data_IF_155146373092
#
_entry.id   IF_155146373092
#
_cell.length_a   1.000
_cell.length_b   1.000
_cell.length_c   1.000
_cell.angle_alpha   90.00
_cell.angle_beta   90.00
_cell.angle_gamma   90.00
#
_symmetry.space_group_name_H-M   'P 1'
#
loop_
_entity.id
_entity.type
_entity.pdbx_description
1 polymer ?
#
# COMPACT_ATOMS: atom_id res chain seq x y z
N UNK A 1 39.47 -71.84 11.16
CA UNK A 1 39.47 -71.98 9.78
C UNK A 1 38.76 -70.44 9.05
N UNK A 2 40.05 -69.57 8.37
CA UNK A 2 40.60 -69.44 7.41
C UNK A 2 39.35 -69.23 6.11
N UNK A 3 39.63 -68.39 5.45
CA UNK A 3 40.90 -67.52 4.71
C UNK A 3 40.20 -66.26 4.11
N UNK A 4 40.40 -65.06 3.79
CA UNK A 4 41.19 -64.12 2.99
C UNK A 4 41.55 -63.06 3.63
N UNK A 5 42.71 -62.35 3.59
CA UNK A 5 42.96 -60.84 3.64
C UNK A 5 44.67 -61.20 2.34
N UNK A 6 43.77 -60.07 1.62
CA UNK A 6 45.43 -59.70 0.99
C UNK A 6 44.92 -58.27 -0.23
N UNK A 7 46.12 -57.16 -0.63
CA UNK A 7 46.05 -56.37 -1.64
C UNK A 7 45.15 -55.41 -1.58
N UNK A 8 45.90 -54.11 -0.83
CA UNK A 8 47.64 -53.77 -0.97
C UNK A 8 47.06 -52.60 -2.32
N UNK A 9 47.12 -51.73 -2.10
CA UNK A 9 47.83 -50.42 -2.65
C UNK A 9 47.92 -49.68 -3.77
N UNK A 10 48.04 -48.35 -3.93
CA UNK A 10 48.13 -47.12 -4.82
C UNK A 10 47.15 -46.71 -5.81
N UNK A 11 47.36 -45.03 -5.91
CA UNK A 11 48.02 -44.15 -5.35
C UNK A 11 46.89 -42.88 -5.56
N UNK A 12 47.21 -41.99 -4.42
CA UNK A 12 46.25 -40.65 -4.21
C UNK A 12 46.83 -39.18 -5.66
N UNK A 13 45.60 -38.52 -5.89
CA UNK A 13 46.30 -37.38 -6.36
C UNK A 13 45.08 -36.26 -6.28
N UNK A 14 45.30 -35.50 -5.34
CA UNK A 14 44.83 -34.02 -5.62
C UNK A 14 43.47 -33.06 -5.42
N UNK A 15 43.52 -31.72 -5.41
CA UNK A 15 42.74 -30.80 -5.04
C UNK A 15 41.85 -30.39 -3.92
N UNK A 16 41.57 -29.69 -2.85
CA UNK A 16 42.39 -28.36 -3.30
C UNK A 16 42.47 -27.55 -1.85
N UNK A 17 43.26 -27.14 -0.76
CA UNK A 17 43.13 -25.70 -0.08
C UNK A 17 41.73 -25.25 0.63
N UNK A 18 41.42 -25.02 1.95
CA UNK A 18 42.31 -24.15 2.35
C UNK A 18 41.16 -23.62 2.92
N UNK A 19 41.09 -23.22 3.63
CA UNK A 19 40.40 -21.75 4.71
C UNK A 19 39.57 -20.91 4.00
N UNK A 20 37.88 -20.93 4.92
CA UNK A 20 37.54 -20.06 5.50
C UNK A 20 36.34 -20.12 6.84
N UNK A 21 36.42 -19.78 7.77
CA UNK A 21 35.20 -19.36 8.89
C UNK A 21 34.47 -18.88 7.77
N UNK A 22 33.28 -18.99 8.35
CA UNK A 22 31.94 -18.98 7.58
C UNK A 22 31.41 -18.01 9.10
N UNK A 23 32.20 -17.05 8.79
CA UNK A 23 31.29 -15.87 10.04
C UNK A 23 30.06 -15.55 9.37
N UNK A 24 28.80 -16.03 9.75
CA UNK A 24 27.45 -15.29 9.82
C UNK A 24 27.29 -14.88 10.72
N UNK A 25 28.13 -13.33 10.68
CA UNK A 25 27.75 -11.93 11.21
C UNK A 25 26.50 -11.52 10.51
N UNK A 26 24.92 -11.93 10.75
CA UNK A 26 23.98 -11.12 10.22
C UNK A 26 23.60 -9.74 11.08
N UNK A 27 24.81 -9.05 10.72
CA UNK A 27 24.87 -7.63 10.79
C UNK A 27 23.31 -7.09 9.41
N UNK A 28 22.17 -7.61 9.49
CA UNK A 28 21.01 -6.95 8.60
C UNK A 28 21.18 -5.58 9.71
N UNK A 29 21.71 -4.57 9.63
CA UNK A 29 21.86 -3.29 9.87
C UNK A 29 20.45 -3.17 8.33
N UNK A 30 19.23 -2.81 9.02
CA UNK A 30 18.71 -2.58 7.31
C UNK A 30 18.70 -1.14 7.72
N UNK A 31 19.27 -0.35 6.76
CA UNK A 31 19.30 1.56 7.31
C UNK A 31 18.11 1.69 7.47
N UNK A 32 18.29 2.62 8.66
CA UNK A 32 17.20 3.12 9.40
C UNK A 32 15.54 3.79 7.77
N UNK A 33 16.41 3.97 6.83
CA UNK A 33 15.43 4.31 5.92
C UNK A 33 14.59 3.03 5.26
N UNK A 34 15.00 1.99 5.14
CA UNK A 34 14.41 0.65 5.01
C UNK A 34 13.43 -0.10 5.80
N UNK A 35 13.78 0.20 7.15
CA UNK A 35 12.59 0.20 8.14
C UNK A 35 11.56 1.26 8.00
N UNK A 36 11.72 2.33 8.36
CA UNK A 36 10.81 3.57 8.05
C UNK A 36 9.47 3.76 6.63
N UNK A 37 10.07 2.65 5.36
CA UNK A 37 9.55 2.65 4.02
C UNK A 37 9.05 1.30 4.50
N UNK A 38 9.40 0.53 5.06
CA UNK A 38 8.41 -0.64 5.28
C UNK A 38 7.26 -0.41 6.50
N UNK A 39 7.49 0.45 7.18
CA UNK A 39 6.34 0.77 8.47
C UNK A 39 5.23 1.42 7.16
N UNK A 40 5.50 2.80 6.26
CA UNK A 40 5.13 3.38 5.72
C UNK A 40 4.60 2.42 4.25
N UNK A 41 4.36 1.16 4.28
CA UNK A 41 3.69 0.83 3.14
C UNK A 41 3.20 -0.33 4.36
N UNK A 42 3.25 -0.91 5.17
CA UNK A 42 2.34 -1.48 6.32
C UNK A 42 0.85 -0.35 6.73
N UNK A 43 1.42 0.80 6.78
CA UNK A 43 0.22 1.61 7.03
C UNK A 43 -0.25 2.37 6.18
N UNK A 44 0.16 2.05 4.71
CA UNK A 44 -1.05 2.33 3.39
C UNK A 44 -1.51 1.18 3.07
N UNK A 45 -1.11 -0.12 3.15
CA UNK A 45 -2.00 -1.48 3.12
C UNK A 45 -2.79 -1.75 4.42
N UNK A 46 -3.10 -1.22 5.87
CA UNK A 46 -3.89 -1.29 7.13
C UNK A 46 -5.10 0.13 6.37
N UNK A 47 -4.70 1.14 6.17
CA UNK A 47 -5.25 1.89 5.48
C UNK A 47 -6.41 2.05 4.53
N UNK A 48 -5.98 0.80 3.11
CA UNK A 48 -6.21 -0.02 2.62
C UNK A 48 -8.06 -0.50 2.79
N UNK A 49 -7.21 -1.31 3.75
CA UNK A 49 -8.35 -2.75 4.39
C UNK A 49 -9.27 -2.01 5.28
N UNK A 50 -8.68 -0.62 5.88
CA UNK A 50 -10.17 0.70 6.51
C UNK A 50 -10.60 1.05 5.97
N UNK A 51 -10.28 1.40 4.73
CA UNK A 51 -11.33 2.18 3.51
C UNK A 51 -12.56 0.81 2.87
N UNK A 52 -11.62 -0.14 2.49
CA UNK A 52 -12.83 -1.23 2.22
C UNK A 52 -13.87 -1.96 3.46
N UNK A 53 -13.57 -1.73 4.29
CA UNK A 53 -14.12 -1.85 5.38
C UNK A 53 -15.70 -0.79 5.89
N UNK A 54 -14.83 0.41 5.99
CA UNK A 54 -15.70 1.49 6.13
C UNK A 54 -16.75 1.53 4.84
N UNK A 55 -16.14 1.68 3.45
CA UNK A 55 -17.38 1.13 2.41
C UNK A 55 -18.19 0.26 2.57
N UNK A 56 -17.78 -0.85 2.86
CA UNK A 56 -18.87 -1.93 3.08
C UNK A 56 -19.70 -1.58 4.21
N UNK A 57 -19.90 -1.08 5.21
CA UNK A 57 -20.10 -0.47 6.07
C UNK A 57 -21.05 0.81 6.10
N UNK A 58 -20.64 1.68 4.89
CA UNK A 58 -21.40 2.85 4.44
C UNK A 58 -22.13 2.31 3.24
N UNK A 59 -22.25 1.19 2.41
CA UNK A 59 -23.06 0.81 1.45
C UNK A 59 -24.59 0.37 2.36
N UNK A 60 -23.95 -0.47 3.26
CA UNK A 60 -24.78 -0.90 4.55
C UNK A 60 -25.76 -0.66 5.41
N UNK A 61 -25.65 1.52 4.94
CA UNK A 61 -26.48 2.21 5.61
C UNK A 61 -25.78 2.26 7.76
N UNK A 62 -24.34 1.73 7.91
CA UNK A 62 -24.00 1.50 9.24
C UNK A 62 -22.94 2.42 9.24
N UNK A 63 -22.63 3.20 8.51
CA UNK A 63 -21.56 4.80 9.17
C UNK A 63 -21.87 5.74 8.42
N UNK A 64 -21.37 6.85 8.42
CA UNK A 64 -21.57 7.91 7.98
C UNK A 64 -20.68 8.37 6.93
N UNK A 65 -20.98 9.45 5.31
CA UNK A 65 -20.23 9.11 4.67
C UNK A 65 -18.72 10.49 4.84
N UNK A 66 -19.26 10.82 6.20
CA UNK A 66 -17.31 11.34 6.39
C UNK A 66 -16.90 10.74 6.84
N UNK A 67 -17.09 9.64 7.38
CA UNK A 67 -16.08 8.16 7.91
C UNK A 67 -15.31 7.55 6.49
N UNK A 68 -16.49 7.72 5.62
CA UNK A 68 -15.56 6.97 4.24
C UNK A 68 -14.91 8.12 3.60
N UNK A 69 -15.27 9.21 3.40
CA UNK A 69 -14.38 10.28 3.39
C UNK A 69 -12.93 10.71 4.18
N UNK A 70 -12.85 10.37 5.34
CA UNK A 70 -11.58 10.31 6.24
C UNK A 70 -10.84 9.17 5.60
N UNK A 71 -11.29 8.17 5.42
CA UNK A 71 -10.58 6.91 5.09
C UNK A 71 -10.25 6.87 3.76
N UNK A 72 -10.38 7.52 3.01
CA UNK A 72 -10.35 7.35 1.44
C UNK A 72 -8.61 8.87 1.97
N UNK A 73 -9.10 10.05 2.33
CA UNK A 73 -8.12 10.88 2.87
C UNK A 73 -6.52 10.23 2.89
N UNK A 74 -6.76 9.22 4.19
CA UNK A 74 -6.37 8.87 5.08
C UNK A 74 -4.90 7.99 4.10
N UNK A 75 -6.08 7.27 3.03
CA UNK A 75 -4.91 6.08 2.14
C UNK A 75 -4.46 7.30 1.41
N UNK A 76 -5.16 8.44 0.65
CA UNK A 76 -4.00 9.07 -0.02
C UNK A 76 -3.01 9.64 0.34
N UNK A 77 -3.03 10.29 0.91
CA UNK A 77 -1.43 10.88 1.82
C UNK A 77 -0.50 9.51 2.53
N UNK A 78 -1.24 8.63 2.67
CA UNK A 78 0.09 7.50 2.61
C UNK A 78 0.17 6.83 1.66
N UNK A 79 -0.46 6.79 0.45
CA UNK A 79 -0.40 6.80 -0.93
C UNK A 79 1.34 7.66 -1.18
N UNK A 80 0.82 9.00 -0.99
CA UNK A 80 1.44 10.21 -1.73
C UNK A 80 2.76 10.01 -1.21
N UNK A 81 2.66 10.27 0.14
CA UNK A 81 3.94 9.82 1.15
C UNK A 81 5.25 8.53 0.88
N UNK A 82 4.56 7.43 -0.01
CA UNK A 82 5.45 6.84 -0.45
C UNK A 82 6.08 6.91 -1.93
N UNK A 83 5.62 7.71 -2.96
CA UNK A 83 6.35 8.35 -4.13
C UNK A 83 6.60 9.56 -4.22
N UNK A 84 7.67 9.48 -4.79
CA UNK A 84 8.06 11.11 -5.08
C UNK A 84 7.98 11.44 -6.52
N UNK A 85 7.46 10.66 -7.47
CA UNK A 85 7.67 10.16 -8.72
C UNK A 85 6.27 11.29 -8.86
N UNK A 86 6.50 12.39 -9.92
CA UNK A 86 5.05 13.01 -10.30
C UNK A 86 3.98 12.20 -11.22
N UNK A 87 4.36 10.78 -12.11
CA UNK A 87 3.45 10.52 -12.93
C UNK A 87 2.69 9.69 -11.88
N UNK A 88 3.39 9.39 -10.58
CA UNK A 88 2.70 8.21 -9.82
C UNK A 88 1.73 8.86 -9.10
N UNK A 89 1.82 10.03 -8.33
CA UNK A 89 1.07 11.40 -7.72
C UNK A 89 -0.02 11.38 -9.02
N UNK A 90 -0.12 11.84 -10.25
CA UNK A 90 -0.61 11.72 -10.58
C UNK A 90 -1.98 10.89 -11.00
N UNK A 91 -1.09 9.49 -10.88
CA UNK A 91 -1.94 8.03 -10.93
C UNK A 91 -2.91 7.73 -9.94
N UNK A 92 -2.35 8.34 -8.41
CA UNK A 92 -2.88 8.24 -7.43
C UNK A 92 -4.03 9.12 -7.14
N UNK A 93 -3.80 10.56 -7.22
CA UNK A 93 -5.16 11.31 -7.78
C UNK A 93 -6.02 11.17 -8.64
N UNK A 94 -6.16 10.73 -10.13
CA UNK A 94 -7.46 10.00 -10.77
C UNK A 94 -7.92 8.86 -10.06
N UNK A 95 -6.83 7.64 -9.33
CA UNK A 95 -7.40 6.96 -8.34
C UNK A 95 -8.71 7.74 -7.54
N UNK A 96 -8.30 8.72 -6.71
CA UNK A 96 -9.24 9.27 -5.55
C UNK A 96 -10.20 10.27 -6.46
N UNK A 97 -10.20 10.95 -7.41
CA UNK A 97 -11.37 11.53 -7.97
C UNK A 97 -12.47 10.74 -8.72
N UNK A 98 -12.05 9.04 -9.07
CA UNK A 98 -12.86 8.42 -9.45
C UNK A 98 -13.56 7.66 -8.11
N UNK A 99 -12.89 7.83 -7.10
CA UNK A 99 -13.37 6.82 -5.86
C UNK A 99 -14.03 8.15 -4.77
N UNK A 100 -14.68 9.20 -5.10
CA UNK A 100 -14.86 10.49 -5.12
C UNK A 100 -16.20 10.71 -5.16
N UNK A 101 -15.95 10.68 -6.99
CA UNK A 101 -17.40 10.13 -7.68
C UNK A 101 -18.24 9.20 -7.24
N UNK A 102 -17.44 8.31 -7.63
CA UNK A 102 -18.33 6.70 -6.61
C UNK A 102 -19.32 7.05 -5.31
N UNK A 103 -18.15 7.80 -4.34
CA UNK A 103 -18.84 7.96 -2.73
C UNK A 103 -20.17 9.41 -3.34
N UNK A 104 -20.15 10.56 -4.17
CA UNK A 104 -21.14 11.26 -4.15
C UNK A 104 -22.15 10.18 -5.04
N UNK A 105 -22.27 9.45 -5.51
CA UNK A 105 -22.93 8.67 -6.45
C UNK A 105 -23.62 7.80 -5.36
N UNK A 106 -22.94 7.24 -4.39
CA UNK A 106 -23.66 5.95 -3.87
C UNK A 106 -24.31 7.39 -2.40
N UNK A 107 -23.73 8.51 -2.36
CA UNK A 107 -24.57 9.45 -1.61
C UNK A 107 -25.55 10.24 -1.97
N UNK A 108 -25.73 10.44 -3.05
CA UNK A 108 -26.83 10.56 -3.81
C UNK A 108 -28.15 9.62 -3.99
N UNK A 109 -27.62 8.31 -4.00
CA UNK A 109 -28.73 7.27 -3.68
C UNK A 109 -29.43 7.28 -2.40
N UNK A 110 -28.35 7.37 -1.25
CA UNK A 110 -29.20 7.44 -0.37
C UNK A 110 -29.63 8.60 -0.07
N UNK A 111 -29.55 9.67 -0.37
CA UNK A 111 -29.93 10.69 -0.29
C UNK A 111 -31.90 10.41 -0.96
N UNK A 112 -31.45 9.93 -2.06
CA UNK A 112 -32.88 9.91 -3.05
C UNK A 112 -33.59 8.95 -2.25
N UNK A 113 -33.10 7.82 -1.32
CA UNK A 113 -33.50 6.58 -0.80
C UNK A 113 -34.42 6.75 0.67
N UNK A 114 -34.06 8.59 1.29
CA UNK A 114 -34.57 9.06 2.64
C UNK A 114 -33.26 8.72 3.33
N UNK A 115 -31.81 7.99 3.25
CA UNK A 115 -31.36 7.72 4.08
C UNK A 115 -30.13 8.92 4.72
N UNK A 116 -30.09 9.50 3.78
CA UNK A 116 -28.41 10.68 3.70
C UNK A 116 -29.15 11.93 3.47
N UNK A 117 -28.94 12.73 4.25
CA UNK A 117 -29.07 14.16 4.00
C UNK A 117 -28.67 15.19 2.69
N UNK A 118 -29.25 16.18 2.69
CA UNK A 118 -28.71 17.07 1.45
C UNK A 118 -27.65 17.02 1.57
N UNK A 119 -27.09 17.76 2.70
CA UNK A 119 -25.66 18.30 3.27
C UNK A 119 -24.74 17.37 2.63
N UNK A 120 -25.26 15.95 2.92
CA UNK A 120 -24.30 15.17 2.76
C UNK A 120 -23.71 15.00 1.25
N UNK A 121 -24.62 14.93 0.28
CA UNK A 121 -24.90 15.16 -1.12
C UNK A 121 -23.69 16.06 -0.96
N UNK A 122 -24.43 17.81 -0.74
CA UNK A 122 -23.01 19.23 -0.72
C UNK A 122 -21.94 18.58 -0.61
N UNK A 123 -21.62 17.97 0.63
CA UNK A 123 -20.22 17.63 1.18
C UNK A 123 -19.10 16.76 0.28
N UNK A 124 -20.24 15.33 -0.25
CA UNK A 124 -19.12 14.85 -1.36
C UNK A 124 -19.36 15.28 -2.29
N UNK A 125 -19.86 16.20 -3.17
CA UNK A 125 -19.80 17.10 -3.87
C UNK A 125 -18.32 18.38 -4.15
N UNK A 126 -18.13 18.62 -2.97
CA UNK A 126 -17.29 19.58 -2.22
C UNK A 126 -16.21 18.73 -2.41
N UNK A 127 -16.19 17.35 -1.82
CA UNK A 127 -15.02 16.82 -1.84
C UNK A 127 -14.38 16.10 -3.20
N UNK A 128 -14.89 15.51 -4.04
CA UNK A 128 -14.97 15.64 -5.44
C UNK A 128 -14.03 16.69 -6.25
N UNK A 129 -15.16 17.74 -6.38
CA UNK A 129 -14.57 19.03 -6.70
C UNK A 129 -12.97 19.56 -6.33
N UNK A 130 -12.45 19.32 -5.19
CA UNK A 130 -11.39 19.43 -4.53
C UNK A 130 -10.43 18.54 -4.59
N UNK A 131 -10.72 17.39 -4.59
CA UNK A 131 -9.94 15.91 -5.71
C UNK A 131 -9.22 16.17 -7.36
N UNK A 132 -10.49 16.65 -7.38
CA UNK A 132 -10.25 17.06 -9.19
C UNK A 132 -9.15 18.62 -9.08
N UNK A 133 -9.63 19.87 -8.55
CA UNK A 133 -8.75 20.67 -8.33
C UNK A 133 -7.14 20.01 -8.01
N UNK A 134 -6.98 19.49 -7.13
CA UNK A 134 -5.91 18.85 -6.77
C UNK A 134 -4.96 18.14 -7.60
N UNK A 135 -6.01 16.92 -8.29
CA UNK A 135 -5.52 16.69 -9.74
C UNK A 135 -4.72 17.46 -11.15
N UNK A 136 -5.66 18.66 -10.99
CA UNK A 136 -5.14 19.81 -12.27
C UNK A 136 -4.10 20.56 -11.60
N UNK A 137 -3.74 20.82 -10.71
CA UNK A 137 -2.50 21.14 -9.70
C UNK A 137 -1.20 20.67 -9.86
N UNK A 138 -1.68 19.09 -9.85
CA UNK A 138 -0.69 18.13 -9.83
C UNK A 138 -0.08 18.04 -11.69
N UNK A 139 -1.22 18.24 -12.29
CA UNK A 139 -0.63 18.06 -13.73
C UNK A 139 -0.03 19.75 -14.10
N UNK A 140 0.17 20.59 -13.39
CA UNK A 140 0.46 22.29 -13.42
C UNK A 140 -0.37 22.58 -14.03
N UNK A 141 -1.93 22.46 -14.07
CA UNK A 141 -3.04 23.64 -14.14
C UNK A 141 -3.42 24.14 -13.38
N UNK A 142 -3.52 26.01 -13.43
CA UNK A 142 -4.49 26.53 -12.77
C UNK A 142 -3.56 26.99 -11.57
N UNK A 143 -2.36 27.13 -11.55
CA UNK A 143 -1.32 27.62 -10.61
C UNK A 143 -1.31 29.26 -10.66
#
# INVERSE_FOLDING_TARGET
MSTRTLLCSIAILAVCVGMTAFTNADNNEAAPDGNVRQLLTERRDTLRERLDAVEASYKSGRTETTVVIAAETQLLDAELELTNQPADRIAIRERVVANMKRIEDWTRQQFDNGIALQQDVLLTKAERLQAEIELLRERGIGQ
#
